data_IF_807419183418
#
_entry.id   IF_807419183418
#
_cell.length_a   1.000
_cell.length_b   1.000
_cell.length_c   1.000
_cell.angle_alpha   90.00
_cell.angle_beta   90.00
_cell.angle_gamma   90.00
#
_symmetry.space_group_name_H-M   'P 1'
#
loop_
_entity.id
_entity.type
_entity.pdbx_description
1 polymer ?
#
# COMPACT_ATOMS: atom_id res chain seq x y z
N UNK A 1 -2.19 0.97 -14.45
CA UNK A 1 -2.69 1.12 -12.83
C UNK A 1 -2.94 -0.42 -12.04
N UNK A 2 -3.11 -1.35 -13.39
CA UNK A 2 -3.74 -2.81 -12.66
C UNK A 2 -2.58 -2.95 -12.14
N UNK A 3 -1.28 -3.03 -12.65
CA UNK A 3 -0.30 -3.79 -12.47
C UNK A 3 0.80 -2.73 -11.66
N UNK A 4 0.68 -1.97 -11.03
CA UNK A 4 1.19 -1.45 -10.07
C UNK A 4 0.03 -1.70 -8.33
N UNK A 5 -1.44 -1.68 -8.59
CA UNK A 5 -1.79 -2.05 -7.98
C UNK A 5 -1.76 -3.97 -7.50
N UNK A 6 -1.33 -4.55 -8.01
CA UNK A 6 -0.99 -6.03 -8.39
C UNK A 6 0.09 -5.94 -7.59
N UNK A 7 1.24 -5.45 -7.70
CA UNK A 7 2.99 -4.89 -7.08
C UNK A 7 2.64 -4.64 -5.53
N UNK A 8 1.91 -3.93 -5.88
CA UNK A 8 1.73 -3.13 -4.37
C UNK A 8 1.25 -3.88 -3.41
N UNK A 9 0.19 -4.90 -3.42
CA UNK A 9 -0.62 -5.69 -2.33
C UNK A 9 0.29 -7.26 -2.24
N UNK A 10 0.60 -7.46 -3.82
CA UNK A 10 1.55 -8.37 -3.35
C UNK A 10 2.96 -7.98 -2.40
N UNK A 11 3.60 -7.04 -2.55
CA UNK A 11 4.77 -6.72 -1.66
C UNK A 11 4.18 -6.32 -0.40
N UNK A 12 3.20 -6.09 -0.04
CA UNK A 12 2.46 -6.00 1.85
C UNK A 12 2.34 -7.65 2.01
N UNK A 13 1.79 -8.45 1.28
CA UNK A 13 1.23 -10.03 1.22
C UNK A 13 2.24 -10.72 1.64
N UNK A 14 3.38 -10.34 1.27
CA UNK A 14 4.38 -11.14 0.96
C UNK A 14 5.44 -10.74 2.52
N UNK A 15 5.07 -9.62 3.36
CA UNK A 15 5.84 -9.53 4.56
C UNK A 15 4.90 -8.92 5.02
N UNK A 16 3.82 -9.81 5.66
CA UNK A 16 3.07 -9.27 6.95
C UNK A 16 3.25 -8.82 8.01
N UNK A 17 2.61 -7.63 8.91
CA UNK A 17 3.40 -6.96 9.49
C UNK A 17 4.75 -5.90 10.02
N UNK A 18 5.12 -6.22 8.48
CA UNK A 18 5.98 -5.32 7.89
C UNK A 18 5.55 -3.75 7.88
N UNK A 19 5.96 -2.71 8.61
CA UNK A 19 5.50 -1.51 8.00
C UNK A 19 6.52 -1.02 6.83
N UNK A 20 5.90 -0.54 5.47
CA UNK A 20 6.60 0.42 4.74
C UNK A 20 6.26 2.00 4.78
N UNK A 21 7.14 3.30 4.37
CA UNK A 21 6.96 4.20 4.21
C UNK A 21 6.43 4.39 2.60
N UNK A 22 5.50 5.53 2.79
CA UNK A 22 4.98 5.48 1.30
C UNK A 22 6.07 5.60 0.31
N UNK A 23 7.15 6.66 1.13
CA UNK A 23 8.34 6.65 -0.13
C UNK A 23 9.39 5.26 -0.02
N UNK A 24 9.48 4.39 0.59
CA UNK A 24 9.68 3.45 0.17
C UNK A 24 8.48 2.51 -0.99
N UNK A 25 7.61 2.38 -0.81
CA UNK A 25 6.76 2.27 -1.13
C UNK A 25 6.40 2.27 -2.76
N UNK A 26 6.81 3.78 -3.11
CA UNK A 26 6.95 4.27 -4.01
C UNK A 26 7.84 3.60 -5.11
N UNK A 27 9.33 3.53 -4.17
CA UNK A 27 10.38 2.93 -4.90
C UNK A 27 10.25 1.64 -5.17
N UNK A 28 9.92 1.22 -4.53
CA UNK A 28 9.58 -0.40 -4.72
C UNK A 28 8.39 -0.65 -5.73
N UNK A 29 7.81 -0.42 -5.45
CA UNK A 29 6.64 -0.63 -7.17
C UNK A 29 6.32 0.39 -8.23
N UNK A 30 6.87 1.69 -8.07
CA UNK A 30 6.82 2.35 -9.36
C UNK A 30 8.12 2.61 -9.71
N UNK A 31 9.63 2.32 -8.94
CA UNK A 31 10.45 2.86 -9.53
C UNK A 31 11.36 3.85 -8.83
N UNK A 32 12.61 3.67 -8.64
CA UNK A 32 13.60 4.95 -8.46
C UNK A 32 13.90 6.20 -9.30
N UNK A 33 13.12 5.87 -10.38
CA UNK A 33 13.04 6.94 -11.24
C UNK A 33 11.84 7.50 -11.69
N UNK A 34 10.97 7.21 -10.76
CA UNK A 34 9.58 8.34 -10.76
C UNK A 34 9.76 8.93 -10.14
N UNK A 35 8.97 10.34 -11.12
CA UNK A 35 9.15 11.51 -10.15
C UNK A 35 7.34 11.71 -9.96
N UNK A 36 6.95 11.09 -10.13
CA UNK A 36 5.46 11.57 -9.58
C UNK A 36 5.21 11.77 -7.93
N UNK A 37 4.26 12.02 -7.56
CA UNK A 37 3.43 12.68 -5.94
C UNK A 37 3.33 11.51 -5.40
N UNK A 38 3.98 11.27 -3.97
CA UNK A 38 4.11 10.06 -2.79
C UNK A 38 1.96 9.84 -2.56
N UNK A 39 1.50 10.81 -2.80
CA UNK A 39 -0.08 11.05 -2.81
C UNK A 39 -0.45 9.71 -3.85
N UNK A 40 0.25 9.35 -4.59
CA UNK A 40 -0.03 8.43 -5.75
C UNK A 40 0.21 7.13 -5.20
N UNK A 41 0.69 7.04 -3.92
CA UNK A 41 0.51 5.69 -3.18
C UNK A 41 -0.57 5.82 -2.59
N UNK A 42 -1.18 6.61 -1.51
CA UNK A 42 -2.24 6.96 -0.92
C UNK A 42 -3.14 6.61 -1.47
N UNK A 43 -3.50 6.88 -2.89
CA UNK A 43 -4.64 6.67 -4.06
C UNK A 43 -4.72 5.33 -3.97
N UNK A 44 -3.75 4.71 -4.65
CA UNK A 44 -3.77 3.12 -4.70
C UNK A 44 -4.28 2.55 -3.36
N UNK A 45 -3.55 2.78 -3.03
CA UNK A 45 -3.78 2.03 -1.17
C UNK A 45 -5.44 1.77 -0.97
N UNK A 46 -5.96 3.33 -1.54
CA UNK A 46 -7.33 3.70 -1.07
C UNK A 46 -8.29 2.55 -2.37
N UNK A 47 -7.69 2.39 -3.47
CA UNK A 47 -8.45 1.54 -4.23
C UNK A 47 -8.40 0.46 -3.69
N UNK A 48 -7.29 -0.72 -3.22
CA UNK A 48 -7.03 -1.70 -2.88
C UNK A 48 -7.95 -1.79 -1.43
N UNK A 49 -8.35 -0.99 -0.58
CA UNK A 49 -9.16 -0.92 0.58
C UNK A 49 -10.34 -1.10 -0.19
N UNK A 50 -10.59 -0.68 -1.34
CA UNK A 50 -12.07 -1.17 -1.59
C UNK A 50 -12.51 -1.72 -2.25
N UNK A 51 -11.75 -2.58 -3.00
CA UNK A 51 -11.73 -4.04 -3.53
C UNK A 51 -11.42 -5.02 -2.37
N UNK A 52 -10.65 -5.36 -1.44
CA UNK A 52 -10.40 -5.91 -0.43
C UNK A 52 -10.95 -6.14 0.58
N UNK A 53 -11.28 -4.88 1.20
CA UNK A 53 -12.07 -4.59 2.27
C UNK A 53 -13.06 -4.65 2.29
N UNK A 54 -14.32 -4.91 3.51
CA UNK A 54 -15.67 -4.99 3.56
C UNK A 54 -16.32 -3.39 3.73
N UNK A 55 -15.18 -2.60 4.44
CA UNK A 55 -15.49 -1.46 4.92
C UNK A 55 -14.27 -0.79 4.92
N UNK A 56 -14.06 0.09 3.99
CA UNK A 56 -13.25 0.54 3.48
C UNK A 56 -12.46 1.80 4.71
N UNK A 57 -13.31 1.84 5.50
CA UNK A 57 -13.07 2.87 6.41
C UNK A 57 -12.23 2.20 7.64
N UNK A 58 -13.14 1.30 7.29
CA UNK A 58 -12.30 0.22 8.87
C UNK A 58 -11.35 -1.07 8.51
N UNK A 59 -10.33 -0.75 7.36
CA UNK A 59 -9.80 -1.60 7.12
C UNK A 59 -9.14 -3.11 8.28
N UNK A 60 -9.23 -4.00 7.51
CA UNK A 60 -8.92 -5.17 8.08
C UNK A 60 -7.65 -5.68 7.69
N UNK A 61 -7.33 -5.87 6.55
CA UNK A 61 -5.99 -6.12 5.95
C UNK A 61 -4.90 -4.85 5.37
N UNK A 62 -5.07 -4.18 4.74
CA UNK A 62 -4.08 -3.06 4.67
C UNK A 62 -4.23 -2.12 5.47
N UNK A 63 -3.46 -1.44 6.86
CA UNK A 63 -3.61 -0.99 8.03
C UNK A 63 -2.41 0.39 7.96
N UNK A 64 -3.30 1.43 7.90
CA UNK A 64 -2.38 2.51 8.47
C UNK A 64 -1.38 2.44 9.34
N UNK A 65 -0.50 2.83 9.50
CA UNK A 65 0.82 3.10 10.83
C UNK A 65 0.90 4.67 10.74
N UNK A 66 0.32 5.35 11.59
CA UNK A 66 0.27 7.02 11.62
C UNK A 66 1.38 7.56 11.78
N UNK A 67 1.56 8.51 10.55
CA UNK A 67 3.20 8.63 10.93
C UNK A 67 4.28 7.90 9.85
N UNK A 68 3.44 6.87 9.89
CA UNK A 68 4.94 6.18 9.16
C UNK A 68 4.51 5.38 7.93
N UNK A 69 3.70 4.80 7.52
CA UNK A 69 3.16 4.36 5.94
C UNK A 69 2.09 3.21 6.43
N UNK A 70 2.31 2.11 5.76
CA UNK A 70 1.31 1.38 5.39
C UNK A 70 1.50 -0.10 5.81
N UNK A 71 0.92 -0.95 6.01
CA UNK A 71 1.84 -2.81 6.46
C UNK A 71 -0.16 -3.60 6.24
N UNK A 72 0.47 -4.58 5.42
CA UNK A 72 -0.44 -6.14 6.00
C UNK A 72 -0.39 -6.81 7.28
N UNK A 73 -1.84 -6.34 7.26
CA UNK A 73 -2.13 -7.17 8.83
C UNK A 73 -1.36 -8.50 9.15
N UNK A 74 -1.16 -8.83 10.34
CA UNK A 74 -0.76 -9.98 10.06
C UNK A 74 -2.18 -11.45 10.63
N UNK A 75 -1.67 -12.56 10.12
CA UNK A 75 -2.96 -13.50 10.23
C UNK A 75 -3.16 -13.90 11.89
#
# INVERSE_FOLDING_TARGET
YKRQEFDLIELLMRNPGKVYSREQLLDLVWGYDYQGDIRTVDVHIRRLREKLERNPAAPEYIITKWGVGYYFAEA
#
